data_IF_355620112987
#
_entry.id   IF_355620112987
#
_cell.length_a   1.000
_cell.length_b   1.000
_cell.length_c   1.000
_cell.angle_alpha   90.00
_cell.angle_beta   90.00
_cell.angle_gamma   90.00
#
_symmetry.space_group_name_H-M   'P 1'
#
loop_
_entity.id
_entity.type
_entity.pdbx_description
1 polymer ?
#
# COMPACT_ATOMS: atom_id res chain seq x y z
N UNK A 1 -3.45 -20.35 27.22
CA UNK A 1 -3.75 -19.42 26.58
C UNK A 1 -5.01 -19.96 25.70
N UNK A 2 -5.88 -19.40 25.29
CA UNK A 2 -7.37 -20.03 23.90
C UNK A 2 -6.54 -20.39 23.05
N UNK A 3 -7.03 -21.21 22.41
CA UNK A 3 -6.40 -22.31 21.08
C UNK A 3 -6.20 -21.25 20.28
N UNK A 4 -7.64 -20.13 19.64
CA UNK A 4 -7.35 -18.66 19.02
C UNK A 4 -6.94 -17.57 19.45
N UNK A 5 -5.90 -17.44 19.01
CA UNK A 5 -4.95 -16.07 20.26
C UNK A 5 -5.59 -14.61 19.29
N UNK A 6 -6.88 -14.93 18.07
CA UNK A 6 -7.45 -14.06 17.91
C UNK A 6 -8.33 -12.94 18.60
N UNK A 7 -9.12 -14.21 19.80
CA UNK A 7 -9.97 -13.79 20.46
C UNK A 7 -9.25 -12.86 21.82
N UNK A 8 -7.81 -12.94 21.90
CA UNK A 8 -7.08 -11.58 22.99
C UNK A 8 -7.23 -10.68 22.73
N UNK A 9 -7.98 -10.24 23.88
CA UNK A 9 -8.36 -8.67 23.56
C UNK A 9 -7.92 -7.36 24.49
N UNK A 10 -7.07 -8.35 25.18
CA UNK A 10 -5.55 -7.26 26.18
C UNK A 10 -4.62 -8.35 26.52
N UNK A 11 -3.15 -7.89 26.77
CA UNK A 11 -2.26 -8.94 27.45
C UNK A 11 -1.77 -7.78 28.36
N UNK A 12 -1.00 -8.81 29.50
CA UNK A 12 -0.39 -8.48 30.31
C UNK A 12 1.32 -8.59 29.72
N UNK A 13 2.11 -8.33 30.28
CA UNK A 13 3.94 -8.45 29.95
C UNK A 13 4.33 -9.86 30.14
N UNK A 14 3.43 -11.01 30.74
CA UNK A 14 3.74 -12.22 31.29
C UNK A 14 2.93 -13.22 30.15
N UNK A 15 1.87 -12.46 29.92
CA UNK A 15 0.83 -13.63 29.57
C UNK A 15 1.89 -13.48 27.52
N UNK A 16 2.49 -11.93 27.55
CA UNK A 16 2.94 -11.97 26.06
C UNK A 16 4.30 -12.81 25.90
N UNK A 17 4.59 -12.77 27.00
CA UNK A 17 5.86 -13.41 27.33
C UNK A 17 5.73 -15.09 27.25
N UNK A 18 4.76 -15.10 27.61
CA UNK A 18 4.17 -16.77 27.60
C UNK A 18 3.95 -17.39 26.58
N UNK A 19 3.57 -16.39 25.53
CA UNK A 19 2.94 -16.45 24.21
C UNK A 19 4.16 -16.84 23.18
N UNK A 20 5.05 -15.73 23.17
CA UNK A 20 5.66 -15.62 22.37
C UNK A 20 7.08 -17.14 22.80
N UNK A 21 7.12 -17.40 24.03
CA UNK A 21 8.05 -18.39 24.75
C UNK A 21 7.62 -19.61 23.73
N UNK A 22 6.74 -19.78 23.24
CA UNK A 22 5.86 -20.75 22.53
C UNK A 22 6.35 -21.19 20.55
N UNK A 23 7.74 -21.75 20.69
CA UNK A 23 8.40 -22.13 19.00
C UNK A 23 6.87 -22.09 18.53
N UNK A 24 6.20 -22.92 18.20
CA UNK A 24 4.46 -23.16 17.55
C UNK A 24 3.88 -22.47 16.84
N UNK A 25 4.27 -21.08 17.28
CA UNK A 25 3.53 -19.96 16.28
C UNK A 25 4.96 -19.47 15.64
N UNK A 26 5.25 -19.95 14.00
CA UNK A 26 5.46 -19.21 12.67
C UNK A 26 4.76 -18.22 12.47
N UNK A 27 3.30 -17.82 12.74
CA UNK A 27 2.21 -17.19 12.74
C UNK A 27 1.71 -16.65 14.05
N UNK A 28 2.24 -15.77 14.42
CA UNK A 28 1.52 -14.70 15.62
C UNK A 28 0.34 -14.19 14.84
N UNK A 29 -1.34 -14.58 15.46
CA UNK A 29 -2.13 -13.53 15.26
C UNK A 29 -2.74 -12.87 16.53
N UNK A 30 -2.94 -11.90 16.83
CA UNK A 30 -3.26 -10.99 17.82
C UNK A 30 -4.42 -9.59 17.78
N UNK A 31 -4.98 -9.67 16.61
CA UNK A 31 -5.76 -9.06 15.69
C UNK A 31 -7.40 -8.87 16.63
N UNK A 32 -7.29 -9.43 17.80
CA UNK A 32 -8.39 -9.10 19.06
C UNK A 32 -7.91 -8.19 19.39
N UNK A 33 -6.48 -7.43 19.46
CA UNK A 33 -6.15 -6.72 20.37
C UNK A 33 -6.20 -5.08 19.86
N UNK A 34 -7.25 -4.13 20.13
CA UNK A 34 -7.01 -2.86 19.69
C UNK A 34 -6.52 -1.78 20.03
N UNK A 35 -5.42 -2.11 21.25
CA UNK A 35 -3.99 -1.77 21.77
C UNK A 35 -2.91 -2.37 22.03
N UNK A 36 -2.23 -1.88 22.27
CA UNK A 36 -0.87 -2.20 23.03
C UNK A 36 -0.23 -1.40 23.39
N UNK A 37 0.51 -1.47 24.70
CA UNK A 37 1.06 -0.87 25.60
C UNK A 37 2.78 -1.17 24.90
N UNK A 38 3.68 -0.54 25.38
CA UNK A 38 4.85 -0.40 25.29
C UNK A 38 5.68 -1.31 25.79
N UNK A 39 5.48 -1.74 26.87
CA UNK A 39 5.70 -2.75 27.47
C UNK A 39 5.21 -4.24 27.01
N UNK A 40 4.12 -4.54 26.37
CA UNK A 40 3.66 -5.61 25.62
C UNK A 40 4.35 -5.36 24.47
N UNK A 41 4.44 -4.25 23.54
CA UNK A 41 5.12 -4.33 22.62
C UNK A 41 6.43 -4.84 22.56
N UNK A 42 7.31 -4.61 22.98
CA UNK A 42 8.71 -4.89 23.72
C UNK A 42 8.99 -6.47 23.25
N UNK A 43 7.78 -6.83 24.26
CA UNK A 43 8.06 -8.57 24.41
C UNK A 43 7.53 -8.95 23.18
N UNK A 44 6.13 -8.45 22.13
CA UNK A 44 5.66 -9.27 21.27
C UNK A 44 6.81 -9.12 20.09
N UNK A 45 7.91 -7.87 20.03
CA UNK A 45 8.76 -7.71 19.03
C UNK A 45 9.82 -9.04 18.90
N UNK A 46 9.95 -9.31 20.12
CA UNK A 46 10.92 -10.29 20.32
C UNK A 46 10.32 -12.00 20.36
N UNK A 47 9.06 -12.02 19.18
CA UNK A 47 8.48 -13.52 18.91
C UNK A 47 9.89 -13.25 17.54
N UNK A 48 9.89 -14.92 17.63
CA UNK A 48 10.75 -15.27 16.23
C UNK A 48 10.34 -15.63 14.95
N UNK A 49 9.12 -15.93 14.66
CA UNK A 49 8.12 -16.08 13.72
C UNK A 49 8.28 -15.26 12.97
N UNK A 50 7.74 -15.42 11.39
CA UNK A 50 8.03 -15.29 10.29
C UNK A 50 6.86 -13.80 10.44
N UNK A 51 5.82 -14.14 10.68
CA UNK A 51 4.52 -13.01 10.68
C UNK A 51 4.30 -12.59 12.21
N UNK A 52 3.99 -11.59 12.50
CA UNK A 52 3.86 -10.68 13.55
C UNK A 52 2.50 -10.42 13.16
N UNK A 53 1.30 -10.54 13.12
CA UNK A 53 -0.05 -9.44 13.24
C UNK A 53 -0.58 -9.09 14.05
N UNK A 54 -0.54 -7.73 13.74
CA UNK A 54 -1.54 -6.83 14.91
C UNK A 54 -2.23 -6.13 13.83
N UNK A 55 -3.45 -6.50 13.50
CA UNK A 55 -4.12 -5.95 12.46
C UNK A 55 -5.30 -5.69 13.32
N UNK A 56 -5.55 -5.78 14.60
CA UNK A 56 -6.62 -5.34 15.14
C UNK A 56 -6.53 -3.71 15.97
N UNK A 57 -5.14 -3.65 15.74
CA UNK A 57 -4.62 -1.92 16.58
C UNK A 57 -5.59 -1.09 15.68
N UNK A 58 -5.76 -0.30 16.80
CA UNK A 58 -6.70 1.09 15.73
C UNK A 58 -5.95 2.13 16.32
N UNK A 59 -5.41 2.39 17.32
CA UNK A 59 -3.86 3.13 17.55
C UNK A 59 -2.60 2.88 18.28
N UNK A 60 -1.48 2.99 18.04
CA UNK A 60 -0.14 2.80 18.33
C UNK A 60 0.61 4.08 18.90
N UNK A 61 0.90 3.96 19.73
CA UNK A 61 1.84 4.90 20.67
C UNK A 61 3.26 4.76 19.77
N UNK A 62 3.94 6.22 20.19
CA UNK A 62 5.17 6.19 19.52
C UNK A 62 6.04 5.02 20.33
N UNK A 63 5.82 5.24 21.66
CA UNK A 63 7.09 3.82 21.95
C UNK A 63 6.65 2.46 21.37
N UNK A 64 5.56 2.29 21.68
CA UNK A 64 5.08 0.71 21.26
C UNK A 64 5.37 1.04 19.67
N UNK A 65 5.31 1.56 18.45
CA UNK A 65 5.56 1.57 17.58
C UNK A 65 7.23 1.77 16.85
N UNK A 66 8.12 2.18 18.05
CA UNK A 66 9.51 2.02 18.10
C UNK A 66 9.74 0.94 19.03
N UNK A 67 8.98 -0.46 20.00
CA UNK A 67 9.10 -1.34 19.95
C UNK A 67 9.00 -2.42 19.23
N UNK A 68 7.65 -2.23 18.09
CA UNK A 68 7.71 -3.21 17.25
C UNK A 68 8.28 -3.37 16.01
N UNK A 69 9.12 -1.87 15.56
CA UNK A 69 9.86 -1.85 14.75
C UNK A 69 11.19 -2.51 14.67
N UNK A 70 11.42 -2.79 16.26
CA UNK A 70 12.33 -4.05 16.56
C UNK A 70 12.26 -5.69 16.70
N UNK A 71 11.26 -5.44 15.86
CA UNK A 71 10.32 -7.27 15.43
C UNK A 71 11.34 -7.97 14.50
N UNK A 72 12.40 -8.92 14.62
CA UNK A 72 12.96 -9.79 13.85
C UNK A 72 12.56 -10.78 12.94
N UNK A 73 11.05 -10.87 13.20
CA UNK A 73 10.54 -11.58 12.13
C UNK A 73 10.45 -11.13 10.91
N UNK A 74 10.44 -11.47 9.34
CA UNK A 74 10.29 -11.15 8.21
C UNK A 74 9.38 -10.23 7.94
N UNK A 75 8.00 -10.49 8.67
CA UNK A 75 6.73 -9.05 8.37
C UNK A 75 6.16 -8.98 9.42
N UNK A 76 5.55 -7.82 9.35
CA UNK A 76 5.15 -7.21 10.64
C UNK A 76 3.66 -6.71 9.89
N UNK A 77 2.39 -6.61 10.51
CA UNK A 77 1.25 -6.59 10.15
C UNK A 77 0.23 -5.77 11.32
N UNK A 78 0.10 -4.31 10.31
CA UNK A 78 -0.63 -3.02 11.58
C UNK A 78 -1.80 -2.91 10.62
N UNK A 79 -2.33 -3.36 9.94
CA UNK A 79 -3.35 -2.81 8.96
C UNK A 79 -4.68 -2.37 9.41
N UNK A 80 -4.80 -2.53 11.11
CA UNK A 80 -6.21 -1.98 11.51
C UNK A 80 -5.83 -0.64 11.54
N UNK A 81 -4.47 0.17 11.79
CA UNK A 81 -4.18 1.85 11.89
C UNK A 81 -4.88 2.26 10.92
N UNK A 82 -5.55 3.13 11.54
CA UNK A 82 -6.28 4.42 9.98
C UNK A 82 -5.38 5.50 10.14
N UNK A 83 -4.48 5.90 11.19
CA UNK A 83 -4.00 6.97 11.04
C UNK A 83 -2.70 6.59 12.06
N UNK A 84 -1.31 7.53 11.89
CA UNK A 84 0.30 7.12 12.00
C UNK A 84 0.78 8.57 12.45
N UNK A 85 0.66 8.77 13.74
CA UNK A 85 1.78 9.93 14.02
C UNK A 85 3.22 9.74 13.00
N UNK A 86 4.08 11.18 12.64
CA UNK A 86 5.32 11.10 12.29
C UNK A 86 6.38 10.40 12.90
N UNK A 87 6.47 10.34 14.58
CA UNK A 87 7.34 9.76 14.84
C UNK A 87 7.23 8.31 15.31
N UNK A 88 5.95 7.74 15.10
CA UNK A 88 5.34 6.34 14.86
C UNK A 88 5.90 5.68 13.23
N UNK A 89 5.70 6.45 12.17
CA UNK A 89 6.28 6.68 10.64
C UNK A 89 7.50 5.69 11.12
N UNK A 90 8.37 7.54 11.53
CA UNK A 90 9.62 7.13 11.66
C UNK A 90 10.11 6.52 12.71
N UNK A 91 9.49 5.78 13.70
CA UNK A 91 10.08 4.24 14.43
C UNK A 91 10.00 3.00 13.59
N UNK A 92 8.42 3.01 13.05
CA UNK A 92 8.39 1.45 12.14
C UNK A 92 8.98 1.52 10.68
N UNK A 93 9.56 2.39 10.18
CA UNK A 93 10.44 2.72 8.90
C UNK A 93 11.85 2.06 9.41
N UNK A 94 12.09 2.11 10.47
CA UNK A 94 13.52 1.08 11.12
C UNK A 94 13.17 -0.52 11.28
N UNK A 95 12.15 -1.31 10.69
CA UNK A 95 11.69 -1.98 10.50
C UNK A 95 12.52 -2.52 9.22
N UNK A 96 13.56 -3.51 9.10
CA UNK A 96 14.36 -3.77 8.23
C UNK A 96 14.34 -5.03 7.15
N UNK A 97 13.21 -5.43 7.45
CA UNK A 97 12.88 -7.14 7.57
C UNK A 97 12.54 -7.20 5.97
N UNK A 98 11.50 -7.50 6.07
CA UNK A 98 11.09 -8.30 4.60
C UNK A 98 9.47 -6.96 4.08
N UNK A 99 8.30 -7.71 4.88
CA UNK A 99 7.34 -6.49 4.97
C UNK A 99 6.78 -5.95 6.28
N UNK A 100 6.30 -4.14 5.71
CA UNK A 100 5.72 -3.28 6.14
C UNK A 100 3.91 -3.31 6.25
N UNK A 101 3.33 -4.02 6.31
CA UNK A 101 1.81 -3.84 5.91
C UNK A 101 0.85 -2.92 7.01
N UNK A 102 0.64 -1.53 6.54
CA UNK A 102 0.38 -0.32 7.02
C UNK A 102 -1.35 -0.09 6.10
N UNK A 103 -1.95 -1.58 5.29
CA UNK A 103 -3.20 -1.08 4.70
C UNK A 103 -4.35 -0.11 5.28
N UNK A 104 -4.47 -0.32 6.50
CA UNK A 104 -5.30 0.79 7.04
C UNK A 104 -5.60 2.02 6.99
N UNK A 105 -4.01 2.51 6.87
CA UNK A 105 -4.00 4.13 6.37
C UNK A 105 -4.61 4.40 5.44
N UNK A 106 -5.44 5.80 5.57
CA UNK A 106 -6.30 6.17 4.50
C UNK A 106 -5.68 7.41 4.31
N UNK A 107 -4.83 8.32 5.09
CA UNK A 107 -3.56 9.44 5.14
C UNK A 107 -2.50 9.53 5.49
N UNK A 108 -1.68 10.07 5.27
CA UNK A 108 -0.13 10.69 5.22
C UNK A 108 0.38 12.00 5.44
N UNK A 109 0.98 12.35 6.86
CA UNK A 109 1.81 13.92 6.80
C UNK A 109 3.14 13.42 5.53
N UNK A 110 3.24 14.20 5.33
CA UNK A 110 4.51 14.80 4.54
C UNK A 110 5.82 14.58 5.24
N UNK A 111 6.17 13.84 6.23
CA UNK A 111 7.34 13.61 7.47
C UNK A 111 6.62 12.19 7.46
N UNK A 112 5.38 11.97 7.81
CA UNK A 112 5.13 10.13 8.04
C UNK A 112 5.73 9.37 6.57
N UNK A 113 5.10 9.98 5.55
CA UNK A 113 5.44 9.67 4.06
C UNK A 113 6.74 9.62 3.72
N UNK A 114 7.95 10.92 4.26
CA UNK A 114 8.93 11.02 4.03
C UNK A 114 9.43 9.69 4.95
N UNK A 115 9.38 9.41 5.97
CA UNK A 115 9.85 8.32 6.87
C UNK A 115 9.98 7.05 6.52
N UNK A 116 8.58 6.74 5.99
CA UNK A 116 8.32 5.65 5.48
C UNK A 116 8.65 5.16 3.66
N UNK A 117 8.87 6.29 3.42
CA UNK A 117 10.22 6.22 2.22
C UNK A 117 11.55 5.34 2.60
N UNK A 118 11.92 5.88 3.14
CA UNK A 118 13.01 5.38 3.63
C UNK A 118 13.71 4.29 4.45
N UNK A 119 11.92 3.07 4.39
CA UNK A 119 11.72 1.89 4.80
C UNK A 119 12.78 1.12 4.02
N UNK A 120 13.78 0.58 4.43
CA UNK A 120 14.47 -0.47 4.16
C UNK A 120 14.55 -1.82 3.50
N UNK A 121 12.94 -2.41 3.99
CA UNK A 121 12.34 -3.19 3.54
C UNK A 121 12.13 -3.59 1.93
N UNK A 122 11.61 -5.22 1.95
CA UNK A 122 11.76 -5.60 0.16
C UNK A 122 10.04 -4.86 0.12
N UNK A 123 9.42 -5.07 0.78
CA UNK A 123 7.75 -4.83 0.65
C UNK A 123 7.26 -3.85 1.72
N UNK A 124 7.14 -2.09 1.41
CA UNK A 124 6.15 -1.51 1.83
C UNK A 124 4.42 -1.92 0.77
N UNK A 125 3.32 -1.89 2.26
CA UNK A 125 1.71 -1.79 1.45
C UNK A 125 0.97 -0.73 2.93
N UNK A 126 0.55 0.04 1.81
CA UNK A 126 -0.23 0.96 1.98
C UNK A 126 -1.68 1.27 1.59
N UNK A 127 -2.14 0.00 1.09
CA UNK A 127 -3.34 -0.08 0.13
C UNK A 127 -4.89 0.87 0.30
N UNK A 128 -4.92 1.40 1.67
CA UNK A 128 -5.81 2.31 2.26
C UNK A 128 -5.93 3.48 2.24
N UNK A 129 -4.56 4.40 1.32
CA UNK A 129 -4.16 5.53 1.30
C UNK A 129 -4.92 5.94 0.29
N UNK A 130 -6.29 6.72 0.40
CA UNK A 130 -7.27 7.40 -0.86
C UNK A 130 -6.25 8.68 -1.31
N UNK A 131 -5.43 8.89 -0.35
CA UNK A 131 -4.95 10.26 -1.26
C UNK A 131 -3.63 10.65 -0.80
N UNK A 132 -2.65 10.93 -0.82
CA UNK A 132 -1.49 11.76 -1.20
C UNK A 132 -1.07 12.88 -1.84
N UNK A 133 -0.43 13.60 -0.86
CA UNK A 133 0.59 15.22 -1.01
C UNK A 133 1.30 14.90 -2.16
N UNK A 134 1.75 15.75 -3.52
CA UNK A 134 3.45 15.75 -4.11
C UNK A 134 4.19 15.42 -3.83
N UNK A 135 4.62 16.08 -2.37
CA UNK A 135 5.66 15.81 -1.93
C UNK A 135 5.94 14.45 -0.87
N UNK A 136 4.47 14.16 -0.37
CA UNK A 136 4.28 12.75 0.19
C UNK A 136 4.96 11.53 -0.94
N UNK A 137 4.18 12.01 -2.32
CA UNK A 137 3.75 11.15 -3.35
C UNK A 137 5.84 10.91 -4.10
N UNK A 138 6.25 11.67 -4.25
CA UNK A 138 7.57 11.90 -4.45
C UNK A 138 8.76 11.12 -3.59
N UNK A 139 8.78 11.05 -1.92
CA UNK A 139 8.95 10.65 -1.38
C UNK A 139 9.01 9.06 -1.44
N UNK A 140 8.11 8.91 -1.30
CA UNK A 140 7.15 7.20 -1.35
C UNK A 140 8.04 6.67 -2.68
N UNK A 141 7.90 7.43 -3.78
CA UNK A 141 8.80 6.69 -5.23
C UNK A 141 9.94 6.07 -5.23
N UNK A 142 10.92 6.57 -4.22
CA UNK A 142 12.16 6.58 -3.70
C UNK A 142 12.16 5.42 -2.94
N UNK A 143 11.40 4.95 -2.43
CA UNK A 143 11.49 3.71 -1.92
C UNK A 143 12.34 2.47 -2.22
N UNK A 144 12.92 2.06 -2.13
CA UNK A 144 13.78 0.80 -2.76
C UNK A 144 13.49 -0.87 -3.10
N UNK A 145 12.23 -1.15 -2.30
CA UNK A 145 11.61 -2.35 -2.22
C UNK A 145 10.25 -2.01 -3.30
N UNK A 146 8.99 -2.92 -3.14
CA UNK A 146 8.32 -2.78 -4.12
C UNK A 146 7.23 -1.99 -2.90
N UNK A 147 6.44 -0.98 -3.58
CA UNK A 147 5.77 -0.48 -2.97
C UNK A 147 3.86 -0.51 -3.30
N UNK A 148 3.23 -0.62 -2.64
CA UNK A 148 1.69 -0.76 -3.26
C UNK A 148 0.75 0.13 -2.36
N UNK A 149 0.07 1.16 -2.91
CA UNK A 149 -0.85 1.98 -2.87
C UNK A 149 -2.13 2.05 -3.82
N UNK A 150 -2.82 1.05 -4.05
CA UNK A 150 -3.18 0.53 -4.51
C UNK A 150 -5.12 0.91 -4.57
N UNK A 151 -4.74 1.17 -3.49
CA UNK A 151 -6.32 2.06 -2.98
C UNK A 151 -6.12 3.86 -3.51
N UNK A 152 -5.02 4.21 -4.18
CA UNK A 152 -5.21 5.53 -4.25
C UNK A 152 -6.37 5.96 -5.24
N UNK A 153 -7.08 7.29 -5.14
CA UNK A 153 -8.27 7.79 -5.47
C UNK A 153 -7.99 8.93 -6.26
N UNK A 154 -6.62 9.93 -6.52
CA UNK A 154 -6.34 10.17 -6.91
C UNK A 154 -4.57 9.76 -7.38
N UNK A 155 -4.35 10.24 -8.70
CA UNK A 155 -2.52 10.01 -8.76
C UNK A 155 -1.83 11.26 -9.62
N UNK A 156 -1.26 12.56 -9.11
CA UNK A 156 -0.57 13.09 -9.94
C UNK A 156 0.59 13.44 -10.08
N UNK A 157 0.98 12.56 -9.76
CA UNK A 157 2.69 12.52 -9.56
C UNK A 157 3.21 11.18 -10.18
N UNK A 158 4.07 12.05 -11.74
CA UNK A 158 4.50 10.90 -12.44
C UNK A 158 5.78 10.06 -12.01
N UNK A 159 6.25 10.15 -11.16
CA UNK A 159 7.45 9.37 -10.71
C UNK A 159 6.94 8.47 -9.62
N UNK A 160 5.76 8.81 -8.76
CA UNK A 160 5.25 7.73 -8.12
C UNK A 160 4.22 6.61 -9.01
N UNK A 161 3.60 7.35 -10.30
CA UNK A 161 3.28 6.41 -11.32
C UNK A 161 4.47 5.35 -11.79
N UNK A 162 5.49 6.30 -12.24
CA UNK A 162 6.50 5.33 -12.65
C UNK A 162 6.97 3.91 -11.58
N UNK A 163 6.98 4.45 -10.27
CA UNK A 163 7.17 3.62 -9.25
C UNK A 163 6.51 2.50 -9.67
N UNK A 164 5.05 2.90 -9.35
CA UNK A 164 4.56 1.45 -9.25
C UNK A 164 4.03 0.81 -10.55
N UNK A 165 4.19 1.40 -12.14
CA UNK A 165 4.43 0.55 -12.72
C UNK A 165 5.82 -0.86 -13.11
N UNK A 166 6.34 -0.90 -11.44
CA UNK A 166 7.29 -1.88 -11.74
C UNK A 166 7.04 -3.26 -11.53
N UNK A 167 5.63 -3.46 -10.98
CA UNK A 167 4.78 -5.01 -10.61
C UNK A 167 4.70 -5.61 -12.20
N UNK A 168 4.04 -6.62 -12.09
CA UNK A 168 4.45 -7.36 -13.30
C UNK A 168 2.31 -7.29 -13.79
N UNK A 169 1.65 -7.12 -12.72
CA UNK A 169 0.13 -6.24 -13.13
C UNK A 169 0.04 -5.34 -12.14
N UNK A 170 -0.36 -4.22 -12.56
CA UNK A 170 -1.06 -2.97 -11.64
C UNK A 170 -2.26 -2.63 -11.84
N UNK A 171 -2.44 -2.87 -10.73
CA UNK A 171 -4.41 -2.15 -10.52
C UNK A 171 -3.96 -1.02 -9.76
N UNK A 172 -4.96 -0.38 -10.16
CA UNK A 172 -5.23 1.39 -9.84
C UNK A 172 -6.33 1.57 -9.96
N UNK A 173 -7.49 0.83 -10.01
CA UNK A 173 -9.15 0.70 -10.20
C UNK A 173 -9.71 1.66 -8.92
N UNK A 174 -8.83 2.54 -8.32
CA UNK A 174 -9.38 3.32 -7.29
C UNK A 174 -9.72 5.09 -8.08
N UNK A 175 -8.76 4.71 -9.25
CA UNK A 175 -8.47 6.26 -9.60
C UNK A 175 -9.43 6.86 -10.58
N UNK A 176 -10.01 7.58 -10.69
CA UNK A 176 -11.17 8.18 -11.42
C UNK A 176 -10.98 8.96 -12.54
N UNK A 177 -9.67 9.55 -12.20
CA UNK A 177 -9.23 10.82 -13.58
C UNK A 177 -7.48 10.48 -13.60
N UNK A 178 -7.08 10.45 -14.28
CA UNK A 178 -5.55 10.74 -14.58
C UNK A 178 -5.51 12.27 -15.46
N UNK A 179 -3.84 12.72 -15.05
CA UNK A 179 -3.42 13.84 -15.72
C UNK A 179 -2.61 13.09 -16.84
N UNK A 180 -1.69 14.41 -17.86
CA UNK A 180 -1.65 13.37 -19.18
C UNK A 180 -0.22 12.89 -18.90
N UNK A 181 0.53 13.87 -17.76
CA UNK A 181 1.97 12.99 -16.79
C UNK A 181 1.78 11.74 -16.67
N UNK A 182 0.60 11.48 -15.64
CA UNK A 182 0.73 10.31 -14.68
C UNK A 182 0.51 9.01 -16.15
N UNK A 183 -0.80 9.31 -17.31
CA UNK A 183 -0.73 9.05 -17.72
C UNK A 183 0.12 8.59 -19.04
N UNK A 184 1.13 8.87 -19.29
CA UNK A 184 2.62 8.84 -20.03
C UNK A 184 3.33 8.55 -19.10
N UNK A 185 3.56 8.31 -17.87
CA UNK A 185 4.35 7.53 -16.98
C UNK A 185 4.04 6.13 -17.15
N UNK A 186 2.74 5.96 -16.67
CA UNK A 186 1.87 4.64 -16.64
C UNK A 186 2.04 3.39 -18.27
N UNK A 187 1.61 4.84 -19.18
CA UNK A 187 2.00 4.01 -20.34
C UNK A 187 3.77 3.60 -20.62
N UNK A 188 4.51 3.91 -20.18
CA UNK A 188 5.77 2.69 -20.04
C UNK A 188 5.52 1.42 -19.43
N UNK A 189 4.87 1.08 -18.45
CA UNK A 189 4.65 -0.19 -17.81
C UNK A 189 4.40 -0.91 -18.91
N UNK A 190 5.13 -2.47 -18.74
CA UNK A 190 5.06 -3.46 -19.56
C UNK A 190 4.41 -4.69 -19.66
N UNK A 191 3.74 -4.52 -18.34
CA UNK A 191 2.83 -5.95 -17.89
C UNK A 191 1.12 -5.33 -17.45
N UNK A 192 0.54 -5.72 -17.10
CA UNK A 192 -1.16 -5.27 -17.36
C UNK A 192 -0.80 -4.88 -16.26
N UNK A 193 -2.11 -3.76 -17.05
CA UNK A 193 -2.66 -2.40 -16.39
C UNK A 193 -4.16 -2.18 -16.86
N UNK A 194 -4.74 -2.23 -14.88
CA UNK A 194 -6.05 -2.51 -14.70
C UNK A 194 -6.23 -0.85 -14.34
N UNK A 195 -7.00 0.12 -15.14
CA UNK A 195 -7.84 1.15 -14.79
C UNK A 195 -8.97 1.34 -15.06
N UNK A 196 -9.63 0.33 -14.57
CA UNK A 196 -11.26 0.32 -14.71
C UNK A 196 -11.59 1.22 -13.87
N UNK A 197 -11.11 2.06 -13.03
CA UNK A 197 -11.95 3.13 -12.22
C UNK A 197 -11.98 4.49 -12.90
N UNK A 198 -11.33 4.41 -14.25
CA UNK A 198 -11.19 5.88 -14.53
C UNK A 198 -12.63 6.28 -15.36
N UNK A 199 -13.02 7.23 -14.93
CA UNK A 199 -14.69 7.45 -15.53
C UNK A 199 -14.39 8.76 -16.71
N UNK A 200 -13.21 8.93 -17.16
CA UNK A 200 -12.96 9.99 -18.30
C UNK A 200 -11.28 9.83 -18.23
N UNK A 201 -11.07 10.37 -19.67
CA UNK A 201 -9.87 11.05 -20.19
C UNK A 201 -9.39 12.19 -20.85
N UNK A 202 -8.47 12.71 -21.15
CA UNK A 202 -7.87 13.94 -22.04
C UNK A 202 -7.44 13.07 -23.33
N UNK A 203 -7.49 13.87 -24.46
CA UNK A 203 -7.32 13.58 -25.24
C UNK A 203 -5.44 13.29 -25.92
N UNK A 204 -4.75 13.60 -25.03
CA UNK A 204 -3.20 14.00 -24.40
C UNK A 204 -3.10 12.79 -23.73
N UNK A 205 -3.68 12.65 -22.63
CA UNK A 205 -3.97 11.11 -21.85
C UNK A 205 -4.24 9.70 -22.22
N UNK A 206 -5.03 9.94 -23.44
CA UNK A 206 -5.96 9.07 -24.22
C UNK A 206 -4.84 7.99 -24.77
N UNK A 207 -4.05 9.15 -25.69
CA UNK A 207 -2.79 8.93 -26.99
C UNK A 207 -1.72 8.33 -26.27
N UNK A 208 -1.41 8.82 -24.61
CA UNK A 208 -0.31 7.90 -24.41
C UNK A 208 -0.54 6.69 -23.92
N UNK A 209 -1.59 6.34 -23.49
CA UNK A 209 -2.00 5.11 -23.07
C UNK A 209 -2.45 4.41 -24.32
N UNK A 210 -2.81 4.73 -25.10
CA UNK A 210 -2.77 3.78 -26.87
C UNK A 210 -1.21 3.61 -27.26
N UNK A 211 -0.27 3.69 -26.81
CA UNK A 211 1.02 3.25 -26.70
C UNK A 211 1.47 2.04 -25.63
N UNK A 212 0.71 2.37 -24.67
CA UNK A 212 1.32 1.29 -23.67
C UNK A 212 1.31 -0.68 -23.90
N UNK A 213 2.30 -1.37 -23.53
CA UNK A 213 2.14 -2.70 -24.03
C UNK A 213 2.15 -3.44 -23.15
N UNK A 214 0.88 -4.61 -23.70
CA UNK A 214 0.28 -5.03 -22.55
C UNK A 214 -1.36 -5.04 -22.37
N UNK A 215 -1.97 -5.33 -22.01
CA UNK A 215 -3.60 -5.60 -21.42
C UNK A 215 -3.60 -4.48 -20.39
N UNK A 216 -4.27 -3.31 -20.96
CA UNK A 216 -4.77 -2.43 -20.42
C UNK A 216 -6.24 -2.55 -20.34
N UNK A 217 -7.31 -2.43 -19.27
CA UNK A 217 -8.12 -2.85 -18.87
C UNK A 217 -8.69 -1.09 -18.45
N UNK A 218 -9.74 -0.36 -19.33
CA UNK A 218 -10.01 1.03 -19.37
C UNK A 218 -12.23 0.62 -19.51
N UNK A 219 -12.42 -0.54 -19.25
CA UNK A 219 -13.80 -0.97 -19.39
C UNK A 219 -14.64 0.03 -18.29
N UNK A 220 -13.96 0.98 -17.20
CA UNK A 220 -15.35 1.84 -16.80
C UNK A 220 -15.00 3.12 -17.02
N UNK A 221 -14.55 3.72 -18.53
CA UNK A 221 -14.86 4.71 -19.33
C UNK A 221 -16.12 5.56 -19.32
N UNK A 222 -16.55 6.57 -19.08
CA UNK A 222 -18.24 6.77 -19.33
C UNK A 222 -17.88 7.99 -20.41
N UNK A 223 -16.81 9.20 -20.33
CA UNK A 223 -16.84 10.11 -21.11
C UNK A 223 -15.87 10.04 -21.52
N UNK A 224 -15.71 10.02 -23.30
CA UNK A 224 -14.16 10.20 -24.01
C UNK A 224 -14.77 11.16 -25.01
N UNK A 225 -13.67 11.91 -25.63
CA UNK A 225 -13.91 12.38 -26.82
C UNK A 225 -13.56 11.69 -27.97
N UNK A 226 -14.10 11.72 -29.37
CA UNK A 226 -14.38 10.90 -30.30
C UNK A 226 -12.49 10.70 -30.53
N UNK A 227 -11.59 11.82 -30.57
CA UNK A 227 -10.35 11.77 -30.81
C UNK A 227 -9.61 10.98 -29.94
N UNK A 228 -10.18 10.70 -28.69
CA UNK A 228 -9.50 9.68 -26.96
C UNK A 228 -9.70 8.51 -28.12
N UNK A 229 -11.14 8.26 -28.22
CA UNK A 229 -11.43 7.16 -28.24
C UNK A 229 -11.13 6.84 -29.70
N UNK A 230 -10.52 7.24 -30.40
CA UNK A 230 -9.84 6.53 -31.42
C UNK A 230 -8.32 6.53 -31.58
N UNK A 231 -7.68 7.18 -30.73
CA UNK A 231 -6.62 6.97 -30.04
C UNK A 231 -6.37 5.45 -29.61
N UNK A 232 -7.35 5.14 -28.40
CA UNK A 232 -7.10 4.26 -27.39
C UNK A 232 -7.91 2.77 -28.40
N UNK A 233 -8.71 2.80 -29.53
CA UNK A 233 -9.38 1.55 -30.16
C UNK A 233 -8.10 1.09 -30.86
N UNK A 234 -7.22 2.25 -31.46
CA UNK A 234 -5.64 2.06 -32.36
C UNK A 234 -4.99 0.73 -31.76
N UNK A 235 -5.35 0.74 -30.45
CA UNK A 235 -4.21 -0.74 -29.71
C UNK A 235 -5.23 -1.75 -29.51
N UNK A 236 -5.38 -3.09 -29.61
CA UNK A 236 -6.48 -3.93 -29.90
C UNK A 236 -6.09 -4.77 -28.47
N UNK A 237 -4.89 -4.47 -27.90
CA UNK A 237 -4.57 -4.93 -26.19
C UNK A 237 -5.32 -4.41 -25.10
N UNK A 238 -6.15 -3.15 -25.43
CA UNK A 238 -6.98 -2.26 -24.69
C UNK A 238 -8.38 -2.84 -24.74
N UNK A 239 -9.30 -3.07 -23.86
CA UNK A 239 -10.14 -2.94 -23.43
C UNK A 239 -10.84 -1.67 -22.63
N UNK A 240 -12.31 -1.45 -23.78
CA UNK A 240 -12.73 -0.46 -23.79
C UNK A 240 -14.39 -1.04 -23.53
N UNK A 241 -14.83 -0.05 -22.72
CA UNK A 241 -16.61 -0.53 -22.89
C UNK A 241 -17.19 -0.08 -24.27
N UNK A 242 -18.28 -1.22 -24.81
CA UNK A 242 -18.59 -0.94 -25.95
C UNK A 242 -18.91 0.01 -26.53
N UNK A 243 -19.35 1.43 -26.03
CA UNK A 243 -20.23 2.62 -26.70
C UNK A 243 -18.97 3.05 -27.54
N UNK A 244 -17.39 2.62 -26.96
CA UNK A 244 -16.24 3.44 -27.88
C UNK A 244 -15.70 2.52 -28.84
N UNK A 245 -15.91 1.27 -28.64
CA UNK A 245 -15.19 0.14 -29.60
C UNK A 245 -15.82 0.54 -31.31
N UNK A 246 -16.92 1.38 -31.57
CA UNK A 246 -17.05 1.74 -32.94
C UNK A 246 -17.18 2.51 -33.24
#
# INVERSE_FOLDING_TARGET
MPADTNQIKSLTVEQAKHLIASNAWRNLSLNGLAAVTCDVAKVLAQHQGDHLHLDGLTTLSDEAAKALAQHKGPCLHLNGLTTLSDEAAKSLSQHKRICLNLNGLTTLSDKAAEALGQHQGLLLNLDGLTTLSDEGAKVLSQHKGRLSTDGLTSLTNAELAAKLAQKSVLRLNGLTTLTDEVAKALAQHKGGLDLDGLTTLSDEAAKALAHHEGLLDLSGLHTLSEAAAKALRANPDIYLPRKFEQ
#
